data_IF_675716143736
#
_entry.id   IF_675716143736
#
_cell.length_a   1.000
_cell.length_b   1.000
_cell.length_c   1.000
_cell.angle_alpha   90.00
_cell.angle_beta   90.00
_cell.angle_gamma   90.00
#
_symmetry.space_group_name_H-M   'P 1'
#
loop_
_entity.id
_entity.type
_entity.pdbx_description
1 polymer ?
#
# COMPACT_ATOMS: atom_id res chain seq x y z
N UNK A 1 -47.12 -25.48 -38.45
CA UNK A 1 -46.57 -24.42 -39.17
C UNK A 1 -46.06 -23.26 -37.87
N UNK A 2 -45.74 -23.67 -36.92
CA UNK A 2 -45.62 -22.12 -35.96
C UNK A 2 -43.75 -22.43 -34.88
N UNK A 3 -42.94 -22.37 -36.01
CA UNK A 3 -41.78 -22.77 -34.81
C UNK A 3 -40.63 -21.60 -35.92
N UNK A 4 -41.01 -20.07 -36.31
CA UNK A 4 -40.56 -18.49 -36.57
C UNK A 4 -40.54 -17.61 -36.18
N UNK A 5 -40.94 -17.61 -34.92
CA UNK A 5 -40.81 -16.08 -34.08
C UNK A 5 -40.38 -16.25 -32.93
N UNK A 6 -39.25 -16.92 -32.33
CA UNK A 6 -38.46 -17.09 -31.42
C UNK A 6 -36.67 -16.96 -31.45
N UNK A 7 -36.39 -16.36 -32.59
CA UNK A 7 -35.23 -16.55 -33.36
C UNK A 7 -34.44 -14.86 -33.11
N UNK A 8 -35.08 -14.15 -32.99
CA UNK A 8 -34.75 -12.37 -33.06
C UNK A 8 -33.67 -12.16 -32.39
N UNK A 9 -33.97 -12.62 -31.01
CA UNK A 9 -34.13 -11.91 -29.65
C UNK A 9 -32.67 -12.46 -28.55
N UNK A 10 -32.04 -13.42 -29.72
CA UNK A 10 -30.83 -13.70 -28.94
C UNK A 10 -29.68 -13.41 -29.55
N UNK A 11 -29.72 -12.04 -30.06
CA UNK A 11 -28.81 -11.78 -30.97
C UNK A 11 -28.37 -10.18 -30.89
N UNK A 12 -28.43 -9.63 -29.49
CA UNK A 12 -28.48 -8.23 -28.78
C UNK A 12 -27.40 -8.45 -27.80
N UNK A 13 -27.49 -9.50 -27.37
CA UNK A 13 -25.99 -9.25 -26.17
C UNK A 13 -25.11 -9.49 -26.95
N UNK A 14 -24.35 -8.64 -27.12
CA UNK A 14 -23.02 -8.03 -27.53
C UNK A 14 -22.81 -8.16 -26.06
N UNK A 15 -21.93 -9.18 -25.89
CA UNK A 15 -20.98 -9.37 -24.79
C UNK A 15 -20.10 -8.65 -24.90
N UNK A 16 -20.44 -7.42 -24.06
CA UNK A 16 -19.22 -6.53 -23.56
C UNK A 16 -18.35 -7.18 -22.51
N UNK A 17 -17.66 -8.06 -23.85
CA UNK A 17 -15.76 -8.31 -23.17
C UNK A 17 -15.67 -7.10 -22.14
N UNK A 18 -15.59 -7.64 -21.00
CA UNK A 18 -14.95 -6.83 -19.96
C UNK A 18 -13.45 -6.51 -20.76
N UNK A 19 -13.20 -4.95 -20.80
CA UNK A 19 -12.35 -4.47 -21.75
C UNK A 19 -10.74 -4.46 -20.45
N UNK A 20 -10.66 -5.43 -20.45
CA UNK A 20 -8.81 -6.06 -19.70
C UNK A 20 -8.44 -5.01 -19.81
N UNK A 21 -8.51 -3.36 -19.24
CA UNK A 21 -7.79 -2.77 -18.62
C UNK A 21 -6.24 -3.14 -18.29
N UNK A 22 -5.40 -3.43 -19.41
CA UNK A 22 -4.08 -4.16 -19.02
C UNK A 22 -3.22 -2.91 -18.25
N UNK A 23 -2.84 -3.32 -17.24
CA UNK A 23 -2.31 -2.24 -16.29
C UNK A 23 -1.28 -2.27 -16.73
N UNK A 24 -0.38 -2.25 -17.47
CA UNK A 24 0.76 -2.33 -18.21
C UNK A 24 1.71 -1.32 -17.55
N UNK A 25 2.06 -2.02 -16.23
CA UNK A 25 3.44 -1.23 -15.64
C UNK A 25 4.39 -1.61 -16.17
N UNK A 26 4.87 -0.61 -16.73
CA UNK A 26 6.27 -0.58 -17.48
C UNK A 26 7.43 -1.38 -16.88
N UNK A 27 7.97 -2.19 -17.45
CA UNK A 27 8.79 -2.87 -16.62
C UNK A 27 10.23 -2.11 -16.19
N UNK A 28 10.10 -1.23 -16.84
CA UNK A 28 11.03 0.54 -16.27
C UNK A 28 11.06 0.24 -14.92
N UNK A 29 9.57 0.72 -14.53
CA UNK A 29 8.76 1.11 -12.96
C UNK A 29 9.59 -0.40 -12.05
N UNK A 30 8.72 -1.41 -12.77
CA UNK A 30 9.56 -2.60 -11.29
C UNK A 30 10.77 -2.50 -10.88
N UNK A 31 11.70 -2.70 -12.19
CA UNK A 31 13.08 -2.38 -11.73
C UNK A 31 13.17 -1.36 -11.25
N UNK A 32 12.88 -0.47 -11.51
CA UNK A 32 13.41 0.92 -10.72
C UNK A 32 12.87 0.69 -9.31
N UNK A 33 11.69 0.25 -8.70
CA UNK A 33 11.30 0.32 -7.48
C UNK A 33 11.42 -1.27 -6.82
N UNK A 34 11.93 -2.24 -7.39
CA UNK A 34 12.87 -3.16 -7.03
C UNK A 34 14.34 -2.54 -6.49
N UNK A 35 14.98 -2.30 -7.87
CA UNK A 35 16.09 -1.59 -7.06
C UNK A 35 16.16 -0.47 -5.96
N UNK A 36 15.00 0.58 -5.45
CA UNK A 36 15.34 1.03 -4.15
C UNK A 36 15.43 -0.07 -3.25
N UNK A 37 13.95 -0.90 -3.48
CA UNK A 37 14.44 -2.01 -2.39
C UNK A 37 15.22 -2.69 -1.86
N UNK A 38 16.20 -3.08 -3.04
CA UNK A 38 17.11 -4.09 -3.03
C UNK A 38 18.37 -3.20 -2.85
N UNK A 39 18.66 -1.77 -2.40
CA UNK A 39 18.93 -0.06 -2.13
C UNK A 39 18.84 -0.46 -0.52
N UNK A 40 17.67 -0.67 0.22
CA UNK A 40 16.83 -0.40 0.83
C UNK A 40 17.78 -1.31 1.86
N UNK A 41 17.21 -2.67 1.66
CA UNK A 41 17.60 -3.85 2.13
C UNK A 41 19.36 -3.73 2.55
N UNK A 42 20.24 -3.40 1.64
CA UNK A 42 21.57 -3.33 1.54
C UNK A 42 22.08 -2.05 2.11
N UNK A 43 21.07 -1.10 2.78
CA UNK A 43 21.62 -0.08 3.96
C UNK A 43 20.86 -0.74 5.23
N UNK A 44 20.49 -1.08 4.88
CA UNK A 44 19.61 -1.96 6.63
C UNK A 44 20.84 -2.94 6.74
N UNK A 45 21.48 -3.77 6.04
CA UNK A 45 22.58 -4.74 5.83
C UNK A 45 24.34 -3.91 6.60
N UNK A 46 24.22 -2.31 6.13
CA UNK A 46 25.13 -1.90 6.52
C UNK A 46 25.10 -1.11 7.40
N UNK A 47 23.96 -1.09 8.23
CA UNK A 47 23.62 -0.41 8.96
C UNK A 47 24.26 -0.56 10.41
N UNK A 48 25.12 -1.58 10.69
CA UNK A 48 26.38 -1.73 11.81
C UNK A 48 27.28 -0.75 11.89
N UNK A 49 27.23 -0.09 10.68
CA UNK A 49 28.73 1.20 10.32
C UNK A 49 28.03 2.19 10.67
N UNK A 50 26.68 2.62 10.25
CA UNK A 50 26.35 4.32 10.53
C UNK A 50 25.58 4.29 11.97
N UNK A 51 25.18 3.56 13.01
CA UNK A 51 24.68 4.09 13.88
C UNK A 51 23.54 4.44 14.09
N UNK A 52 22.64 4.53 12.91
CA UNK A 52 21.08 4.92 12.60
C UNK A 52 20.30 3.83 13.11
N UNK A 53 19.29 3.73 14.13
CA UNK A 53 17.71 3.26 13.92
C UNK A 53 17.26 2.12 12.85
N UNK A 54 17.75 1.37 13.06
CA UNK A 54 16.59 0.33 11.84
C UNK A 54 15.56 0.72 11.52
N UNK A 55 14.51 1.30 12.38
CA UNK A 55 12.92 1.97 11.51
C UNK A 55 13.15 3.16 11.05
N UNK A 56 13.69 3.96 11.25
CA UNK A 56 14.64 5.62 10.48
C UNK A 56 14.65 5.17 9.17
N UNK A 57 15.78 4.23 8.99
CA UNK A 57 16.30 4.01 7.35
C UNK A 57 14.97 3.27 6.60
N UNK A 58 14.57 2.44 7.15
CA UNK A 58 13.34 1.81 6.19
C UNK A 58 12.21 3.00 6.28
N UNK A 59 11.91 3.60 7.38
CA UNK A 59 10.86 4.81 7.01
C UNK A 59 11.25 5.78 6.19
N UNK A 60 12.40 6.34 5.96
CA UNK A 60 13.15 7.52 5.19
C UNK A 60 12.85 6.84 3.58
N UNK A 61 13.43 5.30 3.41
CA UNK A 61 13.36 4.37 1.69
C UNK A 61 11.38 4.21 1.30
N UNK A 62 10.84 4.60 2.69
CA UNK A 62 9.23 4.42 2.36
C UNK A 62 8.56 5.47 2.03
N UNK A 63 8.91 6.56 2.56
CA UNK A 63 8.74 8.03 2.43
C UNK A 63 9.29 8.45 0.58
N UNK A 64 10.10 8.08 0.76
CA UNK A 64 11.17 8.57 -1.10
C UNK A 64 10.09 7.28 -2.04
N UNK A 65 10.16 6.23 -1.50
CA UNK A 65 9.29 5.37 -2.36
C UNK A 65 7.56 6.04 -2.75
N UNK A 66 7.02 6.12 -1.85
CA UNK A 66 5.89 7.17 -1.85
C UNK A 66 5.96 8.44 -3.07
N UNK A 67 6.27 9.06 -2.40
CA UNK A 67 7.15 10.29 -3.29
C UNK A 67 7.35 10.26 -4.76
N UNK A 68 8.50 9.14 -5.05
CA UNK A 68 8.66 9.20 -6.53
C UNK A 68 7.29 8.39 -6.82
N UNK A 69 6.56 7.49 -6.09
CA UNK A 69 5.30 7.12 -6.85
C UNK A 69 4.20 8.49 -7.48
N UNK A 70 4.26 9.09 -6.60
CA UNK A 70 3.79 9.80 -6.29
C UNK A 70 3.54 11.03 -7.68
N UNK A 71 5.03 11.09 -7.66
CA UNK A 71 5.30 12.28 -8.86
C UNK A 71 5.75 11.46 -10.50
N UNK A 72 5.68 10.21 -10.22
CA UNK A 72 5.85 9.52 -11.69
C UNK A 72 3.94 8.97 -11.82
N UNK A 73 3.28 9.71 -11.33
CA UNK A 73 1.60 9.37 -11.54
C UNK A 73 1.10 7.69 -11.37
N UNK A 74 1.88 6.94 -10.64
CA UNK A 74 1.55 5.53 -10.70
C UNK A 74 0.71 5.36 -9.47
N UNK A 75 0.48 5.95 -8.33
CA UNK A 75 -0.80 5.97 -7.93
C UNK A 75 -2.28 6.54 -8.23
N UNK A 76 -3.22 5.60 -8.37
CA UNK A 76 -4.87 5.72 -8.82
C UNK A 76 -5.19 6.96 -7.57
N UNK A 77 -5.23 8.19 -8.12
CA UNK A 77 -5.49 9.32 -7.87
C UNK A 77 -6.73 9.93 -8.34
N UNK A 78 -7.93 9.83 -8.40
CA UNK A 78 -8.89 10.73 -8.58
C UNK A 78 -9.94 9.52 -9.26
N UNK A 79 -10.79 9.79 -9.74
CA UNK A 79 -12.21 9.41 -9.72
C UNK A 79 -12.37 7.40 -10.44
N UNK A 80 -12.69 7.18 -9.42
CA UNK A 80 -12.82 5.35 -9.76
C UNK A 80 -14.21 6.12 -10.12
N UNK A 81 -14.26 5.11 -11.74
CA UNK A 81 -15.55 4.97 -12.76
C UNK A 81 -15.60 3.57 -12.07
N UNK A 82 -16.91 3.57 -11.36
CA UNK A 82 -17.75 2.38 -11.53
C UNK A 82 -18.50 1.42 -12.70
N UNK A 83 -18.73 0.29 -12.42
CA UNK A 83 -19.23 -0.17 -13.93
C UNK A 83 -20.83 0.83 -14.09
N UNK A 84 -21.85 0.94 -13.31
CA UNK A 84 -22.68 2.07 -13.83
C UNK A 84 -22.36 3.59 -14.29
N UNK A 85 -20.72 3.74 -14.43
CA UNK A 85 -20.88 5.17 -14.82
C UNK A 85 -20.89 6.85 -14.14
N UNK A 86 -21.49 6.10 -12.62
CA UNK A 86 -20.86 7.35 -11.55
C UNK A 86 -19.48 7.85 -11.03
N UNK A 87 -19.08 8.64 -11.20
CA UNK A 87 -17.85 9.66 -10.98
C UNK A 87 -17.92 9.37 -9.37
N UNK A 88 -17.58 8.55 -8.60
CA UNK A 88 -17.20 8.76 -7.07
C UNK A 88 -16.04 9.61 -6.89
N UNK A 89 -15.48 10.18 -6.73
CA UNK A 89 -14.85 11.14 -6.04
C UNK A 89 -14.58 10.63 -4.79
N UNK A 90 -13.06 9.74 -4.53
CA UNK A 90 -12.81 8.94 -3.88
C UNK A 90 -11.99 10.15 -2.99
N UNK A 91 -12.13 10.07 -1.68
CA UNK A 91 -11.19 10.91 -0.93
C UNK A 91 -9.39 10.23 -0.46
N UNK A 92 -8.98 11.20 -0.61
CA UNK A 92 -7.20 11.51 -0.92
C UNK A 92 -6.25 10.32 -0.13
N UNK A 93 -6.93 9.04 -0.04
CA UNK A 93 -6.45 7.85 0.89
C UNK A 93 -5.61 7.32 -0.50
N UNK A 94 -4.25 6.92 -0.52
CA UNK A 94 -3.94 5.69 -1.41
C UNK A 94 -4.58 4.18 -1.32
N UNK A 95 -5.40 4.06 -1.97
CA UNK A 95 -5.98 2.77 -1.84
C UNK A 95 -5.36 1.38 -1.35
N UNK A 96 -4.04 1.66 -2.32
CA UNK A 96 -3.04 0.65 -1.66
C UNK A 96 -2.62 0.63 -0.41
N UNK A 97 -2.67 1.35 0.42
CA UNK A 97 -1.94 1.15 2.02
C UNK A 97 -3.16 1.76 3.14
N UNK A 98 -2.81 0.59 3.42
CA UNK A 98 -3.54 0.40 4.96
C UNK A 98 -2.87 1.44 6.18
N UNK A 99 -3.49 2.36 6.27
CA UNK A 99 -3.57 3.65 7.43
C UNK A 99 -3.77 2.94 8.59
N UNK A 100 -4.95 2.41 8.67
CA UNK A 100 -4.87 1.72 10.28
C UNK A 100 -4.18 0.43 10.43
N UNK A 101 -3.34 -0.13 9.82
CA UNK A 101 -2.02 -1.34 10.62
C UNK A 101 -1.00 -0.35 10.38
N UNK A 102 -0.67 0.74 9.78
CA UNK A 102 0.32 1.97 9.86
C UNK A 102 0.06 2.24 11.11
N UNK A 103 -0.94 2.93 11.32
CA UNK A 103 -0.80 3.94 13.06
C UNK A 103 -1.05 2.59 14.27
N UNK A 104 -1.54 1.43 13.90
CA UNK A 104 -1.15 0.51 15.09
C UNK A 104 0.28 0.09 14.87
N UNK A 105 0.67 0.12 14.07
CA UNK A 105 2.41 -0.40 14.01
C UNK A 105 3.15 0.70 14.74
N UNK A 106 2.89 2.08 14.07
CA UNK A 106 3.62 3.19 15.22
C UNK A 106 3.41 3.44 16.56
N UNK A 107 1.72 3.46 16.72
CA UNK A 107 1.18 3.54 18.20
C UNK A 107 2.20 2.46 18.81
N UNK A 108 2.09 0.86 18.67
CA UNK A 108 2.67 0.28 18.96
C UNK A 108 3.84 0.45 19.97
N UNK A 109 4.55 0.57 18.52
CA UNK A 109 6.11 0.99 18.61
C UNK A 109 6.84 1.97 19.40
N UNK A 110 5.60 3.09 19.35
CA UNK A 110 6.20 4.18 20.15
C UNK A 110 5.82 4.20 21.48
N UNK A 111 5.05 3.49 21.74
CA UNK A 111 4.34 3.22 23.12
C UNK A 111 5.61 2.19 24.09
N UNK A 112 5.80 1.17 23.33
CA UNK A 112 6.64 -0.07 23.88
C UNK A 112 8.37 1.01 24.11
N UNK A 113 8.74 2.08 22.86
CA UNK A 113 9.90 2.38 23.10
C UNK A 113 9.94 3.38 24.24
N UNK A 114 8.74 4.03 24.65
CA UNK A 114 7.99 5.08 25.80
C UNK A 114 8.23 4.12 27.14
N UNK A 115 7.62 2.91 27.16
CA UNK A 115 7.60 2.02 28.01
C UNK A 115 9.16 1.57 28.45
N UNK A 116 9.57 0.82 27.50
CA UNK A 116 10.94 0.63 27.89
C UNK A 116 11.96 1.40 28.28
N UNK A 117 11.72 2.50 27.91
CA UNK A 117 13.01 3.81 27.89
C UNK A 117 12.11 4.17 29.49
N UNK A 118 11.08 4.08 30.43
CA UNK A 118 10.88 5.10 30.69
C UNK A 118 10.91 3.90 32.61
N UNK A 119 11.19 2.78 32.33
CA UNK A 119 11.56 1.74 33.35
C UNK A 119 10.39 1.35 34.04
N UNK A 120 9.07 1.62 33.44
CA UNK A 120 7.95 1.68 34.29
C UNK A 120 7.61 -0.23 34.21
N UNK A 121 7.85 -0.84 33.46
CA UNK A 121 8.33 -2.14 33.98
C UNK A 121 9.09 -2.92 34.82
N UNK A 122 10.28 -2.38 34.97
CA UNK A 122 11.27 -2.52 36.27
C UNK A 122 10.24 -2.04 37.60
N UNK A 123 9.83 -0.96 37.42
CA UNK A 123 9.29 -0.45 39.02
C UNK A 123 7.86 -1.22 39.08
N UNK A 124 7.09 -1.96 37.91
CA UNK A 124 5.77 -2.47 38.16
C UNK A 124 6.47 -4.53 38.27
N UNK A 125 7.61 -4.47 37.97
CA UNK A 125 7.92 -6.12 38.24
C UNK A 125 8.63 -5.95 39.49
N UNK A 126 9.30 -4.66 40.23
CA UNK A 126 9.68 -4.38 41.87
C UNK A 126 8.54 -4.79 42.79
N UNK A 127 7.52 -3.92 42.30
CA UNK A 127 6.04 -3.71 43.32
C UNK A 127 5.13 -5.03 43.20
N UNK A 128 5.58 -6.02 42.20
CA UNK A 128 4.51 -6.77 42.32
C UNK A 128 5.57 -8.30 43.03
N UNK A 129 7.00 -8.45 43.23
CA UNK A 129 7.44 -8.82 44.27
C UNK A 129 7.62 -8.88 45.37
N UNK A 130 7.09 -7.65 46.05
CA UNK A 130 7.41 -7.47 46.40
C UNK A 130 6.03 -7.35 47.92
#
# INVERSE_FOLDING_TARGET
MVNAIAAPLLASEVTSAPAAHEHHVSIGVTIFFGALLALMILTLAFEEKIHAKKSIITGVYAIVALLVATAMGLLPFGELTNPWGEAIKMPIYIPAVDWGVITIIFGAGLFVDVTSKSGIFTWIAIKLTK
#
